data_IF_599182380213
#
_entry.id   IF_599182380213
#
_cell.length_a   1.000
_cell.length_b   1.000
_cell.length_c   1.000
_cell.angle_alpha   90.00
_cell.angle_beta   90.00
_cell.angle_gamma   90.00
#
_symmetry.space_group_name_H-M   'P 1'
#
loop_
_entity.id
_entity.type
_entity.pdbx_description
1 polymer ?
#
# COMPACT_ATOMS: atom_id res chain seq x y z
N UNK A 1 37.05 29.88 -9.12
CA UNK A 1 36.96 31.01 -10.77
C UNK A 1 35.28 30.93 -11.19
N UNK A 2 34.29 32.16 -10.90
CA UNK A 2 33.49 32.24 -12.04
C UNK A 2 33.92 32.53 -13.52
N UNK A 3 33.54 31.52 -14.49
CA UNK A 3 33.78 31.97 -15.93
C UNK A 3 32.85 32.34 -16.62
N UNK A 4 31.46 32.22 -16.23
CA UNK A 4 30.41 33.09 -16.56
C UNK A 4 29.68 33.92 -15.50
N UNK A 5 28.88 35.23 -15.69
CA UNK A 5 27.87 35.20 -14.97
C UNK A 5 27.49 35.99 -16.27
N UNK A 6 25.42 36.20 -15.73
CA UNK A 6 24.54 36.76 -16.28
C UNK A 6 23.52 37.38 -15.43
N UNK A 7 22.78 38.54 -15.27
CA UNK A 7 21.54 39.04 -14.82
C UNK A 7 20.67 37.98 -14.69
N UNK A 8 19.77 37.06 -13.56
CA UNK A 8 18.79 36.22 -13.45
C UNK A 8 19.58 34.87 -14.21
N UNK A 9 21.06 34.42 -14.21
CA UNK A 9 21.51 33.11 -13.89
C UNK A 9 20.47 31.83 -13.45
N UNK A 10 20.72 32.13 -12.33
CA UNK A 10 20.13 30.80 -11.36
C UNK A 10 18.78 30.72 -11.81
N UNK A 11 17.84 31.68 -12.57
CA UNK A 11 16.43 31.68 -12.91
C UNK A 11 16.48 30.67 -14.44
N UNK A 12 17.67 31.16 -15.51
CA UNK A 12 17.44 30.04 -16.45
C UNK A 12 17.93 28.65 -15.84
N UNK A 13 18.90 28.58 -15.36
CA UNK A 13 19.12 27.38 -14.98
C UNK A 13 17.93 26.70 -14.74
N UNK A 14 17.51 27.51 -13.27
CA UNK A 14 16.07 26.36 -13.22
C UNK A 14 15.37 26.26 -14.27
N UNK A 15 14.75 26.78 -14.91
CA UNK A 15 14.14 26.94 -16.16
C UNK A 15 14.39 25.63 -17.12
N UNK A 16 15.84 25.54 -16.95
CA UNK A 16 16.05 24.45 -18.07
C UNK A 16 16.12 23.24 -17.14
N UNK A 17 16.58 22.61 -16.01
CA UNK A 17 16.52 21.78 -14.66
C UNK A 17 15.15 21.34 -14.68
N UNK A 18 14.17 22.37 -14.62
CA UNK A 18 12.83 22.15 -15.03
C UNK A 18 12.15 21.62 -15.96
N UNK A 19 12.31 22.04 -17.21
CA UNK A 19 12.10 20.86 -18.33
C UNK A 19 13.18 19.91 -19.09
N UNK A 20 13.93 19.26 -18.08
CA UNK A 20 15.09 18.20 -18.70
C UNK A 20 14.28 17.33 -17.98
N UNK A 21 13.92 16.36 -19.21
CA UNK A 21 13.34 15.05 -18.79
C UNK A 21 14.22 13.90 -17.74
N UNK A 22 15.82 13.90 -18.61
CA UNK A 22 16.43 12.72 -17.55
C UNK A 22 16.35 13.51 -16.00
N UNK A 23 16.72 15.11 -15.89
CA UNK A 23 16.78 15.27 -14.18
C UNK A 23 15.34 15.17 -13.67
N UNK A 24 14.13 15.03 -14.57
CA UNK A 24 13.01 14.77 -13.68
C UNK A 24 13.02 13.11 -13.39
N UNK A 25 13.30 12.29 -14.51
CA UNK A 25 13.04 11.01 -13.92
C UNK A 25 13.80 10.26 -13.00
N UNK A 26 15.28 10.64 -13.36
CA UNK A 26 16.64 10.44 -12.26
C UNK A 26 16.14 11.08 -10.53
N UNK A 27 15.92 12.07 -10.56
CA UNK A 27 15.98 12.86 -9.31
C UNK A 27 14.77 12.37 -8.55
N UNK A 28 14.64 12.17 -7.06
CA UNK A 28 14.18 11.60 -6.48
C UNK A 28 13.53 13.29 -5.88
N UNK A 29 11.73 13.39 -5.76
CA UNK A 29 11.28 14.55 -4.99
C UNK A 29 11.84 14.97 -3.87
N UNK A 30 12.10 15.80 -4.03
CA UNK A 30 12.72 16.57 -2.08
C UNK A 30 11.25 16.98 -1.46
N UNK A 31 10.08 17.16 -2.02
CA UNK A 31 9.04 16.76 -1.24
C UNK A 31 8.51 15.80 -0.20
N UNK A 32 8.19 15.28 0.80
CA UNK A 32 7.55 14.34 1.24
C UNK A 32 6.17 14.78 0.46
N UNK A 33 5.67 13.50 -0.40
CA UNK A 33 4.14 13.43 -0.38
C UNK A 33 3.53 13.60 0.53
N UNK A 34 2.53 14.80 0.36
CA UNK A 34 1.49 15.16 1.61
C UNK A 34 0.41 13.86 1.33
N UNK A 35 0.41 12.84 2.07
CA UNK A 35 -0.77 12.07 1.82
C UNK A 35 -2.10 12.67 2.14
N UNK A 36 -2.91 11.99 1.48
CA UNK A 36 -4.47 12.81 1.77
C UNK A 36 -4.50 12.70 3.04
N UNK A 37 -5.20 13.35 3.55
CA UNK A 37 -6.36 12.90 5.09
C UNK A 37 -6.96 11.67 4.69
N UNK A 38 -6.52 10.86 6.00
CA UNK A 38 -7.12 9.70 6.17
C UNK A 38 -9.03 9.89 6.69
N UNK A 39 -9.54 8.85 5.54
CA UNK A 39 -10.81 9.80 6.30
C UNK A 39 -11.66 8.42 6.63
N UNK A 40 -11.85 7.99 7.84
CA UNK A 40 -12.26 6.38 8.11
C UNK A 40 -13.64 6.52 7.86
N UNK A 41 -13.46 5.41 6.49
CA UNK A 41 -15.54 4.68 6.73
C UNK A 41 -15.92 4.50 7.72
N UNK A 42 -17.03 5.47 8.29
CA UNK A 42 -18.14 5.36 9.25
C UNK A 42 -19.00 3.84 9.10
N UNK A 43 -18.89 2.92 9.71
CA UNK A 43 -19.04 1.69 9.56
C UNK A 43 -20.71 1.80 11.09
N UNK A 44 -21.84 1.38 10.51
CA UNK A 44 -22.80 1.22 11.49
C UNK A 44 -22.99 -0.03 12.34
N UNK A 45 -22.64 -1.45 12.16
CA UNK A 45 -22.53 -3.03 12.31
C UNK A 45 -21.28 -3.47 12.04
N UNK A 46 -21.13 -4.22 13.33
CA UNK A 46 -20.39 -5.37 12.76
C UNK A 46 -20.27 -5.90 11.53
N UNK A 47 -19.15 -6.36 10.72
CA UNK A 47 -19.21 -7.15 9.62
C UNK A 47 -19.95 -6.12 8.36
N UNK A 48 -19.69 -5.05 8.84
CA UNK A 48 -20.39 -4.29 7.22
C UNK A 48 -19.35 -4.50 6.46
N UNK A 49 -18.47 -3.71 6.92
CA UNK A 49 -17.16 -3.96 5.91
C UNK A 49 -15.71 -4.73 6.48
N UNK A 50 -15.32 -5.57 5.73
CA UNK A 50 -13.99 -6.54 6.02
C UNK A 50 -13.14 -6.40 5.39
N UNK A 51 -11.88 -5.93 6.33
CA UNK A 51 -10.22 -5.81 5.11
C UNK A 51 -10.05 -7.70 5.16
N UNK A 52 -9.39 -7.56 4.32
CA UNK A 52 -9.22 -9.21 3.63
C UNK A 52 -7.48 -9.01 3.32
N UNK A 53 -6.53 -9.69 3.97
CA UNK A 53 -5.26 -9.50 3.39
C UNK A 53 -4.52 -11.33 3.66
N UNK A 54 -3.34 -11.68 2.85
CA UNK A 54 -2.72 -12.63 2.67
C UNK A 54 -1.72 -12.68 3.33
N UNK A 55 -1.31 -13.46 4.10
CA UNK A 55 0.57 -13.34 4.78
C UNK A 55 1.04 -14.81 4.00
N UNK A 56 2.19 -14.16 3.56
CA UNK A 56 3.20 -15.62 3.25
C UNK A 56 3.17 -15.21 1.68
N UNK A 57 4.53 -16.46 1.02
CA UNK A 57 4.37 -17.52 2.02
C UNK A 57 5.09 -17.48 2.93
N UNK A 58 5.25 -18.46 4.32
CA UNK A 58 5.58 -18.29 5.39
C UNK A 58 6.42 -20.26 5.49
N UNK A 59 7.41 -20.10 6.57
CA UNK A 59 8.02 -21.40 6.94
C UNK A 59 6.65 -22.55 6.96
N UNK A 60 7.09 -23.75 6.13
CA UNK A 60 6.11 -24.33 5.83
C UNK A 60 5.45 -25.31 7.41
N UNK A 61 4.27 -25.35 7.83
CA UNK A 61 3.59 -25.54 8.94
C UNK A 61 3.08 -27.00 9.01
N UNK A 62 2.27 -27.71 9.69
CA UNK A 62 1.67 -28.72 9.55
C UNK A 62 0.42 -28.73 8.60
N UNK A 63 0.44 -29.56 7.73
CA UNK A 63 -0.54 -29.69 6.52
C UNK A 63 -0.17 -29.03 5.36
N UNK A 64 1.18 -28.95 5.45
CA UNK A 64 1.57 -28.20 3.89
C UNK A 64 1.09 -26.10 4.09
N UNK A 65 0.80 -25.48 5.37
CA UNK A 65 -0.08 -24.34 5.45
C UNK A 65 0.96 -23.71 5.32
N UNK A 66 1.18 -22.32 4.26
CA UNK A 66 2.65 -21.35 4.25
C UNK A 66 1.82 -20.30 4.11
N UNK A 67 0.58 -19.98 4.37
CA UNK A 67 -0.52 -18.90 4.13
C UNK A 67 -1.07 -18.58 5.09
N UNK A 68 -1.25 -16.96 5.93
CA UNK A 68 -1.83 -17.07 6.57
C UNK A 68 -3.16 -15.64 6.14
N UNK A 69 -4.62 -16.30 5.83
CA UNK A 69 -5.46 -15.27 5.25
C UNK A 69 -5.91 -14.56 7.04
N UNK A 70 -5.75 -13.77 6.55
CA UNK A 70 -6.60 -12.10 7.47
C UNK A 70 -7.35 -11.49 7.42
N UNK A 71 -9.10 -11.63 8.08
CA UNK A 71 -10.16 -11.29 7.79
C UNK A 71 -10.07 -10.56 9.34
N UNK A 72 -10.03 -8.65 9.22
CA UNK A 72 -10.55 -7.84 10.03
C UNK A 72 -11.84 -7.53 9.60
N UNK A 73 -12.51 -7.29 10.55
CA UNK A 73 -14.08 -6.52 10.75
C UNK A 73 -13.70 -5.04 10.97
N UNK A 74 -13.82 -4.47 9.83
CA UNK A 74 -13.34 -2.93 10.30
C UNK A 74 -13.98 -2.10 11.25
N UNK A 75 -15.32 -2.68 11.75
CA UNK A 75 -15.95 -1.82 12.34
C UNK A 75 -16.06 -1.89 14.28
N UNK A 76 -15.44 -3.45 14.46
CA UNK A 76 -15.19 -3.84 15.67
C UNK A 76 -13.59 -4.02 15.87
N UNK A 77 -12.84 -4.15 14.77
CA UNK A 77 -11.21 -4.61 14.78
C UNK A 77 -11.36 -5.99 15.02
N UNK A 78 -12.52 -7.03 15.40
CA UNK A 78 -12.11 -8.00 15.46
C UNK A 78 -11.26 -9.24 14.13
N UNK A 79 -10.32 -9.75 14.79
CA UNK A 79 -9.51 -10.33 13.38
C UNK A 79 -9.51 -11.90 13.55
N UNK A 80 -9.92 -12.61 12.73
CA UNK A 80 -9.87 -14.01 11.95
C UNK A 80 -8.63 -14.30 11.21
N UNK A 81 -7.82 -15.41 11.54
CA UNK A 81 -6.96 -15.48 11.20
C UNK A 81 -6.68 -17.10 10.57
N UNK A 82 -6.94 -17.68 9.17
CA UNK A 82 -6.81 -19.30 8.75
C UNK A 82 -5.60 -19.49 8.06
N UNK A 83 -5.25 -20.80 8.65
CA UNK A 83 -3.79 -20.69 8.08
C UNK A 83 -4.01 -22.07 6.70
N UNK A 84 -3.46 -21.57 5.37
CA UNK A 84 -4.15 -22.16 4.41
C UNK A 84 -2.61 -22.39 3.69
N UNK A 85 -2.76 -23.80 3.00
CA UNK A 85 -1.92 -24.63 2.01
C UNK A 85 -1.46 -23.77 0.55
N UNK A 86 -2.27 -23.41 0.09
CA UNK A 86 -2.91 -22.33 -1.07
C UNK A 86 -3.14 -21.28 -0.90
N UNK A 87 -2.69 -20.22 -1.44
CA UNK A 87 -3.69 -18.97 -1.35
C UNK A 87 -4.56 -18.62 -2.78
N UNK A 88 -5.78 -19.86 -3.08
CA UNK A 88 -6.20 -19.54 -4.20
C UNK A 88 -7.97 -18.77 -3.45
N UNK A 89 -8.34 -17.98 -4.70
CA UNK A 89 -9.66 -17.31 -4.71
C UNK A 89 -10.94 -18.01 -3.94
N UNK A 90 -10.95 -19.64 -4.53
CA UNK A 90 -11.86 -20.58 -4.26
C UNK A 90 -11.97 -20.72 -2.60
N UNK A 91 -11.17 -21.02 -2.04
CA UNK A 91 -10.66 -20.85 -0.92
C UNK A 91 -10.70 -19.56 -0.40
N UNK A 92 -10.52 -18.48 -0.30
CA UNK A 92 -10.55 -17.05 0.32
C UNK A 92 -11.98 -16.46 0.20
N UNK A 93 -12.50 -16.75 -0.68
CA UNK A 93 -14.19 -16.71 -0.71
C UNK A 93 -14.98 -17.64 0.12
N UNK A 94 -14.74 -18.68 0.14
CA UNK A 94 -15.12 -19.99 1.31
C UNK A 94 -14.90 -19.50 3.01
N UNK A 95 -13.61 -19.04 2.97
CA UNK A 95 -13.43 -18.82 4.64
C UNK A 95 -14.11 -17.42 4.64
N UNK A 96 -13.86 -16.74 3.61
CA UNK A 96 -15.32 -15.08 3.74
C UNK A 96 -16.27 -15.82 4.27
N UNK A 97 -17.33 -16.56 3.73
CA UNK A 97 -18.35 -16.92 3.80
C UNK A 97 -18.58 -17.61 5.09
N UNK A 98 -17.60 -18.41 5.74
CA UNK A 98 -17.80 -19.24 7.15
C UNK A 98 -17.83 -17.84 8.28
N UNK A 99 -17.25 -16.76 7.54
CA UNK A 99 -17.22 -15.76 8.88
C UNK A 99 -18.74 -14.89 8.48
N UNK A 100 -18.86 -14.17 7.36
CA UNK A 100 -19.59 -13.19 7.22
C UNK A 100 -20.86 -13.72 7.11
N UNK A 101 -21.56 -13.63 7.97
CA UNK A 101 -23.08 -14.17 8.26
C UNK A 101 -24.45 -13.29 7.16
#
# INVERSE_FOLDING_TARGET
MQLYFWPRMRKDVRKYVRGCLHCQQYKPPNKRPRAAPYQPQSMAYPWETICVDLMGPKPTAYGQKKWILVIIDQCTKYVELFPLATASSAIIVQKINEVAC
#
